data_IF_052695140096
#
_entry.id   IF_052695140096
#
_cell.length_a   1.000
_cell.length_b   1.000
_cell.length_c   1.000
_cell.angle_alpha   90.00
_cell.angle_beta   90.00
_cell.angle_gamma   90.00
#
_symmetry.space_group_name_H-M   'P 1'
#
loop_
_entity.id
_entity.type
_entity.pdbx_description
1 polymer ?
#
# COMPACT_ATOMS: atom_id res chain seq x y z
N UNK A 1 -5.91 25.84 -13.87
CA UNK A 1 -5.39 24.33 -13.37
C UNK A 1 -3.99 23.84 -13.55
N UNK A 2 -3.09 23.56 -12.48
CA UNK A 2 -1.86 23.37 -12.47
C UNK A 2 -1.51 22.10 -13.38
N UNK A 3 -0.76 22.54 -13.76
CA UNK A 3 -0.35 20.85 -15.22
C UNK A 3 0.93 20.15 -13.68
N UNK A 4 0.81 20.01 -13.16
CA UNK A 4 1.54 19.30 -12.65
C UNK A 4 1.61 17.83 -11.54
N UNK A 5 0.49 17.37 -11.65
CA UNK A 5 0.41 16.12 -10.95
C UNK A 5 0.12 15.08 -12.35
N UNK A 6 1.17 14.88 -12.95
CA UNK A 6 0.78 13.98 -14.28
C UNK A 6 0.15 12.24 -13.11
N UNK A 7 -0.93 12.35 -13.57
CA UNK A 7 -1.78 10.89 -12.87
C UNK A 7 -2.38 11.50 -11.17
N UNK A 8 -3.71 11.50 -11.27
CA UNK A 8 -3.80 11.03 -10.23
C UNK A 8 -3.93 9.72 -9.06
N UNK A 9 -3.22 8.67 -10.08
CA UNK A 9 -3.21 7.19 -10.13
C UNK A 9 -1.48 7.28 -10.05
N UNK A 10 -0.96 6.17 -9.62
CA UNK A 10 0.30 5.49 -9.16
C UNK A 10 1.98 6.61 -9.34
N UNK A 11 1.63 7.81 -10.26
CA UNK A 11 2.90 8.07 -10.58
C UNK A 11 3.09 9.19 -9.88
N UNK A 12 2.14 10.21 -9.33
CA UNK A 12 2.09 11.38 -8.25
C UNK A 12 3.39 11.14 -7.32
N UNK A 13 4.13 12.34 -7.85
CA UNK A 13 5.35 12.47 -6.49
C UNK A 13 5.03 12.59 -5.21
N UNK A 14 5.46 12.38 -4.27
CA UNK A 14 4.44 12.55 -2.69
C UNK A 14 4.18 13.88 -2.75
N UNK A 15 3.27 14.68 -1.82
CA UNK A 15 3.01 15.56 -2.07
C UNK A 15 3.08 16.45 -3.34
N UNK A 16 2.44 15.99 -4.30
CA UNK A 16 2.15 16.30 -5.45
C UNK A 16 0.82 17.20 -5.42
N UNK A 17 -0.29 16.22 -4.56
CA UNK A 17 -2.01 16.73 -4.04
C UNK A 17 -1.20 18.04 -3.17
N UNK A 18 -2.10 18.82 -3.37
CA UNK A 18 -1.90 20.29 -2.42
C UNK A 18 -3.70 20.57 -1.68
N UNK A 19 -4.14 20.05 -2.67
CA UNK A 19 -5.39 20.64 -2.47
C UNK A 19 -5.99 19.04 -1.78
N UNK A 20 -6.58 19.83 -0.33
CA UNK A 20 -7.42 18.28 0.48
C UNK A 20 -8.64 17.79 -0.74
N UNK A 21 -9.61 18.72 -0.54
CA UNK A 21 -10.70 17.38 -1.66
C UNK A 21 -10.10 17.19 -2.93
N UNK A 22 -9.21 17.35 -3.45
CA UNK A 22 -8.46 16.82 -4.62
C UNK A 22 -7.68 15.25 -4.03
N UNK A 23 -7.32 15.36 -2.78
CA UNK A 23 -6.69 14.11 -1.95
C UNK A 23 -7.79 13.63 -1.98
N UNK A 24 -8.52 13.67 -1.16
CA UNK A 24 -9.82 13.05 -0.49
C UNK A 24 -10.53 12.29 -1.90
N UNK A 25 -10.62 12.77 -2.55
CA UNK A 25 -11.64 12.27 -3.79
C UNK A 25 -10.62 11.08 -4.73
N UNK A 26 -9.11 12.01 -4.36
CA UNK A 26 -8.36 10.57 -5.29
C UNK A 26 -8.35 9.35 -4.33
N UNK A 27 -7.90 9.63 -3.15
CA UNK A 27 -8.02 8.34 -1.72
C UNK A 27 -9.13 7.81 -1.90
N UNK A 28 -10.39 8.12 -1.89
CA UNK A 28 -11.91 7.27 -1.98
C UNK A 28 -11.62 6.69 -3.89
N UNK A 29 -11.13 7.37 -4.78
CA UNK A 29 -11.20 6.65 -5.80
C UNK A 29 -10.35 4.99 -6.16
N UNK A 30 -8.93 5.34 -5.16
CA UNK A 30 -8.21 4.52 -5.10
C UNK A 30 -8.68 3.20 -3.90
N UNK A 31 -9.25 3.56 -2.89
CA UNK A 31 -9.88 2.80 -2.19
C UNK A 31 -11.22 2.27 -2.83
N UNK A 32 -11.78 2.50 -3.45
CA UNK A 32 -12.67 1.92 -4.41
C UNK A 32 -12.57 0.64 -5.40
N UNK A 33 -10.97 1.00 -5.86
CA UNK A 33 -10.74 0.40 -7.08
C UNK A 33 -9.85 -0.79 -6.49
N UNK A 34 -9.10 -1.26 -5.34
CA UNK A 34 -8.66 -2.08 -4.28
C UNK A 34 -9.68 -2.69 -3.67
N UNK A 35 -10.69 -2.29 -3.06
CA UNK A 35 -11.83 -2.69 -2.43
C UNK A 35 -12.63 -4.05 -3.74
N UNK A 36 -13.35 -3.33 -5.03
CA UNK A 36 -13.74 -3.69 -5.97
C UNK A 36 -12.65 -4.92 -6.28
N UNK A 37 -11.45 -5.06 -6.46
CA UNK A 37 -10.32 -6.18 -7.18
C UNK A 37 -10.21 -6.87 -6.08
N UNK A 38 -10.59 -6.49 -4.54
CA UNK A 38 -10.13 -7.79 -3.23
C UNK A 38 -11.68 -8.05 -3.21
N UNK A 39 -12.85 -8.12 -4.37
CA UNK A 39 -13.94 -8.78 -3.88
C UNK A 39 -14.89 -8.39 -2.80
N UNK A 40 -14.82 -7.41 -2.31
CA UNK A 40 -15.64 -6.66 -0.67
C UNK A 40 -14.64 -7.12 -0.26
N UNK A 41 -13.28 -7.79 0.15
CA UNK A 41 -12.46 -8.21 1.55
C UNK A 41 -11.82 -6.41 1.62
N UNK A 42 -12.87 -6.24 2.77
CA UNK A 42 -12.02 -4.72 3.29
C UNK A 42 -10.44 -4.99 4.33
N UNK A 43 -10.12 -5.91 4.61
CA UNK A 43 -8.96 -5.82 4.83
C UNK A 43 -7.69 -6.45 3.78
N UNK A 44 -8.23 -7.01 2.64
CA UNK A 44 -7.41 -7.60 1.82
C UNK A 44 -7.33 -5.59 1.22
N UNK A 45 -8.65 -4.72 0.82
CA UNK A 45 -8.43 -4.15 0.64
C UNK A 45 -7.67 -2.67 1.00
N UNK A 46 -7.71 -3.02 2.45
CA UNK A 46 -6.96 -1.86 2.90
C UNK A 46 -5.59 -2.28 3.08
N UNK A 47 -5.01 -3.48 3.16
CA UNK A 47 -3.67 -3.36 3.04
C UNK A 47 -2.78 -3.23 1.59
N UNK A 48 -3.80 -3.64 0.52
CA UNK A 48 -3.74 -3.27 -0.91
C UNK A 48 -3.70 -1.50 -1.51
N UNK A 49 -4.03 -0.98 -0.53
CA UNK A 49 -4.24 0.28 -0.29
C UNK A 49 -2.64 0.99 0.26
N UNK A 50 -1.97 0.48 0.85
CA UNK A 50 -0.69 0.40 1.48
C UNK A 50 0.40 -0.01 0.72
N UNK A 51 0.31 -1.20 0.26
CA UNK A 51 1.18 -1.78 -0.73
C UNK A 51 0.94 -2.09 -2.23
N UNK A 52 -0.33 -1.18 -2.58
CA UNK A 52 -0.74 -1.52 -4.15
C UNK A 52 -1.54 -2.48 -4.12
N UNK A 53 -2.07 -2.66 -5.28
CA UNK A 53 -3.00 -3.66 -5.67
C UNK A 53 -2.50 -5.10 -6.51
N UNK A 54 -0.68 -5.08 -6.01
CA UNK A 54 -0.32 -6.49 -6.62
C UNK A 54 -0.52 -6.91 -5.61
N UNK A 55 -0.41 -6.82 -4.04
CA UNK A 55 -0.45 -7.26 -3.02
C UNK A 55 -1.53 -8.12 -2.88
N UNK A 56 -3.12 -7.98 -3.84
CA UNK A 56 -4.13 -8.68 -3.97
C UNK A 56 -3.94 -9.98 -4.55
N UNK A 57 -3.36 -9.88 -5.53
CA UNK A 57 -3.37 -11.43 -5.95
C UNK A 57 -2.43 -11.84 -5.72
N UNK A 58 -1.31 -11.57 -5.01
CA UNK A 58 -0.21 -12.59 -4.00
C UNK A 58 -0.69 -13.09 -2.97
N UNK A 59 -2.02 -12.48 -2.06
CA UNK A 59 -2.69 -13.07 -1.39
C UNK A 59 -3.36 -13.75 -1.46
N UNK A 60 -4.27 -13.72 -2.45
CA UNK A 60 -5.29 -14.50 -3.08
C UNK A 60 -4.45 -15.56 -3.04
N UNK A 61 -3.36 -15.91 -3.95
CA UNK A 61 -2.44 -17.45 -4.07
C UNK A 61 -2.35 -17.84 -2.88
N UNK A 62 -2.14 -17.43 -1.68
CA UNK A 62 -1.88 -17.68 -0.18
C UNK A 62 -3.27 -18.23 0.50
N UNK A 63 -4.16 -18.03 0.20
CA UNK A 63 -5.45 -17.98 1.20
C UNK A 63 -6.20 -16.49 1.78
N UNK A 64 -5.74 -15.81 1.11
CA UNK A 64 -6.32 -14.55 1.25
C UNK A 64 -4.86 -13.34 2.24
N UNK A 65 -5.79 -12.86 3.28
CA UNK A 65 -5.07 -11.62 3.79
C UNK A 65 -5.00 -12.56 5.25
N UNK A 66 -3.38 -12.18 5.52
CA UNK A 66 -3.05 -12.81 6.56
C UNK A 66 -1.85 -11.73 7.36
N UNK A 67 -1.86 -11.48 8.41
CA UNK A 67 -0.33 -10.74 8.67
C UNK A 67 0.85 -11.19 8.55
N UNK A 68 1.07 -12.81 8.27
CA UNK A 68 2.24 -13.82 7.65
C UNK A 68 2.03 -13.11 6.22
N UNK A 69 1.35 -13.60 5.05
CA UNK A 69 1.37 -12.86 3.86
C UNK A 69 1.67 -11.59 3.52
N UNK A 70 1.00 -10.49 4.30
CA UNK A 70 1.40 -9.35 4.40
C UNK A 70 3.28 -8.68 5.04
N UNK A 71 3.39 -9.93 5.85
CA UNK A 71 5.47 -9.44 6.47
C UNK A 71 6.05 -10.39 4.98
N UNK A 72 5.63 -11.61 4.57
CA UNK A 72 6.35 -12.19 3.19
C UNK A 72 6.28 -10.85 2.31
N UNK A 73 5.17 -10.42 1.85
CA UNK A 73 5.24 -9.83 0.47
C UNK A 73 6.21 -8.15 0.58
N UNK A 74 6.07 -7.66 1.74
CA UNK A 74 7.25 -6.54 2.39
C UNK A 74 8.18 -6.63 2.35
N UNK A 75 8.14 -7.92 3.05
CA UNK A 75 10.25 -8.67 2.50
C UNK A 75 10.51 -9.18 1.38
N UNK A 76 9.99 -9.48 0.39
CA UNK A 76 9.70 -9.56 -1.18
C UNK A 76 9.96 -8.28 -1.88
N UNK A 77 9.73 -6.73 -1.19
CA UNK A 77 9.61 -5.93 -1.80
C UNK A 77 10.61 -4.82 -1.17
N UNK A 78 11.17 -5.19 0.07
CA UNK A 78 12.86 -4.04 0.49
C UNK A 78 13.26 -3.40 -0.36
N UNK A 79 13.60 -4.04 -1.75
CA UNK A 79 14.56 -3.10 -2.16
C UNK A 79 14.24 -2.26 -2.98
N UNK A 80 12.64 -2.18 -3.13
CA UNK A 80 11.78 -0.45 -3.19
C UNK A 80 12.14 0.35 -2.11
N UNK A 81 12.15 -0.22 -0.98
CA UNK A 81 12.28 1.08 -0.14
C UNK A 81 13.60 0.40 0.96
N UNK A 82 14.49 0.80 0.24
CA UNK A 82 16.40 0.42 1.18
C UNK A 82 16.45 1.10 2.27
N UNK A 83 15.63 2.11 2.48
CA UNK A 83 15.23 2.97 3.64
C UNK A 83 14.45 2.45 5.11
N UNK A 84 13.75 1.36 4.42
CA UNK A 84 12.45 1.32 5.28
C UNK A 84 13.08 1.02 6.83
N UNK A 85 13.88 0.17 6.86
CA UNK A 85 13.82 -0.53 8.19
C UNK A 85 15.53 -0.14 9.06
N UNK A 86 15.34 1.05 8.71
CA UNK A 86 16.53 2.28 9.66
C UNK A 86 16.74 2.42 11.24
N UNK A 87 15.17 2.00 11.76
CA UNK A 87 15.28 2.21 13.09
C UNK A 87 15.20 0.28 13.09
N UNK A 88 16.30 -0.08 14.12
CA UNK A 88 16.48 -1.22 14.38
C UNK A 88 14.92 -1.37 15.78
N UNK A 89 14.78 -0.51 16.37
CA UNK A 89 13.66 -0.29 17.15
C UNK A 89 11.99 -1.21 16.74
N UNK A 90 12.27 -0.50 15.35
CA UNK A 90 10.85 -0.88 14.95
C UNK A 90 9.93 -1.52 14.16
N UNK A 91 8.87 -2.23 14.47
CA UNK A 91 7.96 -3.17 14.16
C UNK A 91 9.00 -3.99 12.95
N UNK A 92 8.50 -3.28 11.58
CA UNK A 92 9.09 -3.82 11.11
C UNK A 92 10.40 -4.80 10.50
N UNK A 93 11.50 -3.28 10.95
CA UNK A 93 12.73 -4.22 11.38
C UNK A 93 13.11 -6.07 11.95
N UNK A 94 12.27 -5.86 13.19
CA UNK A 94 12.48 -6.75 13.82
C UNK A 94 11.65 -7.99 12.95
N UNK A 95 11.23 -7.71 12.08
CA UNK A 95 10.69 -9.16 10.87
C UNK A 95 11.53 -8.82 9.68
N UNK A 96 12.28 -7.80 9.23
CA UNK A 96 12.56 -7.89 8.43
C UNK A 96 10.95 -7.30 6.87
N UNK A 97 10.39 -6.45 7.41
CA UNK A 97 8.98 -6.04 6.36
C UNK A 97 9.33 -4.72 6.37
N UNK A 98 9.97 -4.18 5.63
CA UNK A 98 10.53 -2.61 5.19
C UNK A 98 9.77 -2.21 4.35
N UNK A 99 9.17 -2.93 3.21
CA UNK A 99 8.51 -1.76 2.04
C UNK A 99 7.67 -1.40 2.49
N UNK A 100 6.57 -1.39 3.46
CA UNK A 100 5.85 -0.94 3.75
C UNK A 100 5.01 -1.08 5.20
N UNK A 101 4.18 -0.65 6.24
CA UNK A 101 3.62 -1.11 7.25
C UNK A 101 2.52 -2.45 6.83
N UNK A 102 3.11 -3.67 7.30
CA UNK A 102 2.27 -5.41 7.47
C UNK A 102 1.62 -4.75 8.82
N UNK A 103 0.16 -3.74 8.61
CA UNK A 103 -0.66 -3.41 9.49
C UNK A 103 -1.64 -4.20 9.47
N UNK A 104 -2.00 -4.85 11.05
CA UNK A 104 -3.80 -5.45 11.32
C UNK A 104 -4.20 -4.40 10.94
N UNK A 105 -5.25 -4.53 9.75
CA UNK A 105 -6.38 -3.68 9.29
C UNK A 105 -7.94 -4.06 9.91
#
# INVERSE_FOLDING_TARGET
MSPSCVGVKGNARVGCIKDPNISIEAGVQEFKDVLAKANGDIALALQSYNFGSGFISYALAKGGYSEETAIEFSRSKNHLNPAGCSDPNNFRTKVNACYGDYVRP
#
